data_IF_805547148769
#
_entry.id   IF_805547148769
#
_cell.length_a   1.000
_cell.length_b   1.000
_cell.length_c   1.000
_cell.angle_alpha   90.00
_cell.angle_beta   90.00
_cell.angle_gamma   90.00
#
_symmetry.space_group_name_H-M   'P 1'
#
loop_
_entity.id
_entity.type
_entity.pdbx_description
1 polymer ?
#
# COMPACT_ATOMS: atom_id res chain seq x y z
N UNK A 1 15.75 10.95 -8.38
CA UNK A 1 15.65 9.89 -6.40
C UNK A 1 14.80 10.29 -5.84
N UNK A 2 14.12 9.16 -5.31
CA UNK A 2 13.16 9.14 -4.30
C UNK A 2 13.80 10.24 -3.04
N UNK A 3 12.13 11.09 -2.82
CA UNK A 3 12.89 11.93 -1.63
C UNK A 3 12.48 10.99 -0.39
N UNK A 4 13.30 10.92 0.47
CA UNK A 4 13.24 10.51 2.09
C UNK A 4 12.28 10.50 2.40
N UNK A 5 11.19 11.61 2.45
CA UNK A 5 9.80 11.60 2.85
C UNK A 5 8.96 10.49 2.01
N UNK A 6 9.23 10.40 0.68
CA UNK A 6 8.60 9.50 -0.17
C UNK A 6 8.43 7.82 0.47
N UNK A 7 9.76 7.66 0.37
CA UNK A 7 10.50 6.48 1.07
C UNK A 7 9.71 5.99 2.16
N UNK A 8 9.62 6.75 3.19
CA UNK A 8 9.91 7.15 4.67
C UNK A 8 7.51 6.63 4.84
N UNK A 9 6.84 6.88 3.51
CA UNK A 9 5.19 7.18 3.81
C UNK A 9 5.38 5.84 2.87
N UNK A 10 5.64 5.36 2.13
CA UNK A 10 6.11 3.98 1.35
C UNK A 10 6.13 2.93 2.27
N UNK A 11 7.29 2.89 3.33
CA UNK A 11 7.47 2.36 4.38
C UNK A 11 6.12 2.06 5.15
N UNK A 12 5.45 3.47 6.10
CA UNK A 12 4.65 3.16 6.54
C UNK A 12 3.16 2.68 6.05
N UNK A 13 2.95 2.92 4.87
CA UNK A 13 1.58 2.48 4.49
C UNK A 13 2.19 0.66 4.07
N UNK A 14 3.41 0.35 3.45
CA UNK A 14 3.50 -1.52 3.66
C UNK A 14 3.71 -1.68 5.33
N UNK A 15 3.87 -1.62 5.98
CA UNK A 15 3.39 -1.78 7.13
C UNK A 15 2.05 -1.67 7.76
N UNK A 16 1.33 -0.74 7.31
CA UNK A 16 -0.27 -0.67 7.71
C UNK A 16 -0.91 -1.65 6.81
N UNK A 17 -0.26 -2.17 5.52
CA UNK A 17 -0.82 -3.19 4.62
C UNK A 17 -0.62 -4.38 4.99
N UNK A 18 0.68 -5.05 5.76
CA UNK A 18 0.59 -6.14 6.47
C UNK A 18 -0.13 -5.83 8.04
N UNK A 19 -0.26 -5.12 8.68
CA UNK A 19 -1.30 -5.26 9.80
C UNK A 19 -2.36 -5.29 9.54
N UNK A 20 -3.21 -5.01 8.31
CA UNK A 20 -4.21 -4.98 8.09
C UNK A 20 -4.83 -6.34 7.61
N UNK A 21 -3.59 -7.35 6.70
CA UNK A 21 -3.65 -8.75 6.39
C UNK A 21 -3.35 -9.41 7.20
N UNK A 22 -2.55 -9.10 8.43
CA UNK A 22 -2.50 -9.88 10.00
C UNK A 22 -3.39 -10.05 10.37
N UNK A 23 -4.33 -8.97 10.71
CA UNK A 23 -5.86 -8.70 11.00
C UNK A 23 -6.78 -9.29 10.25
N UNK A 24 -7.15 -9.57 9.30
CA UNK A 24 -7.93 -9.87 8.35
C UNK A 24 -7.65 -11.66 8.74
N UNK A 25 -6.87 -11.59 8.54
CA UNK A 25 -6.45 -14.08 8.93
C UNK A 25 -6.80 -13.89 10.20
N UNK A 26 -5.92 -13.22 11.27
CA UNK A 26 -6.75 -13.53 12.76
C UNK A 26 -7.92 -13.14 12.89
N UNK A 27 -8.92 -12.17 11.98
CA UNK A 27 -10.34 -12.76 12.40
C UNK A 27 -10.76 -13.76 11.71
N UNK A 28 -10.49 -14.65 10.88
CA UNK A 28 -10.80 -15.40 10.51
C UNK A 28 -10.35 -16.81 10.94
N UNK A 29 -9.43 -16.64 11.52
CA UNK A 29 -8.88 -17.90 12.26
C UNK A 29 -9.72 -17.84 13.86
N UNK A 30 -10.17 -16.42 14.54
CA UNK A 30 -10.90 -16.76 15.88
C UNK A 30 -12.02 -16.23 15.56
N UNK A 31 -12.84 -16.10 14.57
CA UNK A 31 -14.25 -15.90 13.78
C UNK A 31 -14.77 -14.70 14.48
N UNK A 32 -14.44 -13.47 14.63
CA UNK A 32 -14.51 -12.29 15.29
C UNK A 32 -15.26 -11.67 14.57
N UNK A 33 -15.78 -12.33 13.48
CA UNK A 33 -16.58 -11.46 12.25
C UNK A 33 -15.82 -9.84 11.71
N UNK A 34 -14.70 -9.59 12.37
CA UNK A 34 -13.58 -8.11 11.72
C UNK A 34 -12.82 -8.09 10.42
N UNK A 35 -13.13 -9.42 9.71
CA UNK A 35 -12.45 -9.70 8.96
C UNK A 35 -12.05 -8.87 7.49
N UNK A 36 -13.61 -7.84 7.40
CA UNK A 36 -13.72 -6.82 6.25
C UNK A 36 -12.84 -5.55 6.60
N UNK A 37 -12.76 -5.25 8.02
CA UNK A 37 -11.84 -4.31 8.19
C UNK A 37 -10.42 -4.35 8.27
N UNK A 38 -10.18 -5.54 8.51
CA UNK A 38 -8.57 -6.47 8.20
C UNK A 38 -8.49 -5.57 6.76
N UNK A 39 -9.06 -6.50 6.13
CA UNK A 39 -8.75 -6.35 4.32
C UNK A 39 -9.09 -5.00 3.96
N UNK A 40 -10.35 -4.13 4.40
CA UNK A 40 -10.15 -2.93 4.23
C UNK A 40 -8.85 -1.58 4.84
N UNK A 41 -8.67 -2.24 5.67
CA UNK A 41 -7.04 -0.93 5.73
C UNK A 41 -5.96 -1.73 5.04
N UNK A 42 -5.95 -2.90 4.81
CA UNK A 42 -4.85 -3.58 3.79
C UNK A 42 -4.93 -3.06 2.48
N UNK A 43 -6.31 -3.05 1.85
CA UNK A 43 -6.51 -2.53 0.68
C UNK A 43 -6.59 -0.89 0.41
N UNK A 44 -7.07 -0.24 0.97
CA UNK A 44 -6.89 1.37 1.45
C UNK A 44 -5.22 1.56 1.08
N UNK A 45 -4.28 0.77 1.89
CA UNK A 45 -3.18 1.03 2.54
C UNK A 45 -2.02 0.56 1.39
N UNK A 46 -2.80 -0.70 0.96
CA UNK A 46 -2.13 -0.58 -0.97
C UNK A 46 -2.36 0.31 -1.94
N UNK A 47 -3.57 0.78 -2.17
CA UNK A 47 -3.93 1.78 -3.03
C UNK A 47 -3.43 3.21 -2.69
N UNK A 48 -3.17 3.53 -1.93
CA UNK A 48 -2.90 4.82 -1.02
C UNK A 48 -0.94 4.77 -1.70
N UNK A 49 -0.62 3.18 -1.57
CA UNK A 49 0.93 3.10 -1.86
C UNK A 49 1.00 3.33 -3.28
N UNK A 50 0.20 2.75 -3.86
CA UNK A 50 -0.12 2.93 -5.42
C UNK A 50 0.16 4.47 -5.71
N UNK A 51 -0.92 4.99 -5.15
CA UNK A 51 -1.03 6.56 -5.51
C UNK A 51 0.43 7.46 -4.75
N UNK A 52 0.97 6.95 -4.14
CA UNK A 52 2.29 7.78 -3.93
C UNK A 52 3.37 7.37 -4.80
N UNK A 53 3.06 6.27 -5.57
CA UNK A 53 4.42 5.68 -6.49
C UNK A 53 3.56 5.95 -7.79
N UNK A 54 2.43 6.50 -7.86
CA UNK A 54 2.60 6.93 -9.42
C UNK A 54 3.00 7.70 -10.42
N UNK A 55 3.70 8.75 -9.48
CA UNK A 55 4.81 9.63 -10.79
C UNK A 55 5.87 9.09 -10.85
N UNK A 56 6.63 8.11 -10.31
CA UNK A 56 7.90 7.47 -10.68
C UNK A 56 7.51 6.45 -12.07
N UNK A 57 6.45 6.09 -11.97
CA UNK A 57 5.74 5.24 -13.35
C UNK A 57 5.87 5.63 -14.18
N UNK A 58 5.16 7.24 -14.75
CA UNK A 58 5.10 8.00 -16.10
C UNK A 58 6.49 8.49 -16.14
N UNK A 59 7.94 8.46 -15.70
CA UNK A 59 9.02 9.21 -16.19
C UNK A 59 9.54 8.19 -16.79
N UNK A 60 9.14 7.12 -17.31
CA UNK A 60 9.72 5.42 -17.86
C UNK A 60 9.29 5.73 -19.20
N UNK A 61 8.32 6.81 -20.21
CA UNK A 61 8.07 7.00 -21.13
C UNK A 61 8.33 8.18 -22.39
N UNK A 62 9.07 8.70 -21.71
CA UNK A 62 9.49 10.36 -22.28
C UNK A 62 10.79 10.16 -23.70
N UNK A 63 10.78 8.79 -24.15
CA UNK A 63 11.67 8.80 -25.44
C UNK A 63 10.98 8.79 -26.54
N UNK A 64 10.09 9.83 -26.86
CA UNK A 64 9.73 9.37 -28.16
C UNK A 64 9.99 10.75 -29.08
N UNK A 65 11.32 10.58 -29.71
CA UNK A 65 11.47 11.40 -30.89
C UNK A 65 11.71 13.19 -30.54
N UNK A 66 13.11 13.52 -31.25
CA UNK A 66 13.12 14.65 -31.43
C UNK A 66 13.01 14.92 -32.78
#
# INVERSE_FOLDING_TARGET
>A
MVSKRRLGASLLLLGLAFVGAFHAVAAIAFDTGLASVGAGLAGVSVLSLMAVNLPALGEGDGSGDE
#
